data_IF_100408731276
#
_entry.id   IF_100408731276
#
_cell.length_a   1.000
_cell.length_b   1.000
_cell.length_c   1.000
_cell.angle_alpha   90.00
_cell.angle_beta   90.00
_cell.angle_gamma   90.00
#
_symmetry.space_group_name_H-M   'P 1'
#
loop_
_entity.id
_entity.type
_entity.pdbx_description
1 polymer ?
#
# COMPACT_ATOMS: atom_id res chain seq x y z
N UNK A 1 -13.70 7.67 -4.93
CA UNK A 1 -12.63 7.52 -5.58
C UNK A 1 -12.00 8.80 -5.96
N UNK A 2 -10.77 9.32 -6.05
CA UNK A 2 -9.91 10.41 -6.44
C UNK A 2 -9.93 10.51 -8.11
N UNK A 3 -10.16 9.08 -8.53
CA UNK A 3 -9.62 9.14 -9.82
C UNK A 3 -10.88 9.63 -10.88
N UNK A 4 -12.24 9.16 -10.30
CA UNK A 4 -13.37 9.52 -10.89
C UNK A 4 -13.47 11.02 -11.83
N UNK A 5 -13.49 11.86 -11.50
CA UNK A 5 -13.66 13.02 -11.68
C UNK A 5 -12.57 13.60 -13.44
N UNK A 6 -11.30 12.77 -12.65
CA UNK A 6 -10.69 12.93 -14.27
C UNK A 6 -10.97 12.08 -14.74
N UNK A 7 -10.98 10.98 -15.01
CA UNK A 7 -11.89 9.93 -16.01
C UNK A 7 -13.46 10.49 -16.39
N UNK A 8 -14.07 10.92 -15.88
CA UNK A 8 -15.33 11.76 -16.29
C UNK A 8 -14.91 12.64 -17.32
N UNK A 9 -14.11 13.44 -16.67
CA UNK A 9 -13.53 14.77 -17.69
C UNK A 9 -13.12 14.22 -18.82
N UNK A 10 -12.18 13.52 -18.93
CA UNK A 10 -11.62 13.09 -19.93
C UNK A 10 -12.45 11.93 -21.09
N UNK A 11 -13.58 12.17 -20.55
CA UNK A 11 -14.66 11.00 -21.18
C UNK A 11 -14.41 9.43 -21.21
N UNK A 12 -13.31 9.03 -20.37
CA UNK A 12 -12.75 7.62 -20.44
C UNK A 12 -14.05 6.56 -20.04
N UNK A 13 -14.53 5.06 -20.49
CA UNK A 13 -15.62 4.78 -20.07
C UNK A 13 -14.89 4.21 -19.15
N UNK A 14 -15.20 3.47 -18.16
CA UNK A 14 -15.19 2.81 -16.62
C UNK A 14 -16.68 1.98 -16.70
N UNK A 15 -16.44 1.28 -15.43
CA UNK A 15 -17.56 0.46 -14.68
C UNK A 15 -17.76 0.27 -13.32
N UNK A 16 -18.27 0.77 -12.69
CA UNK A 16 -18.14 0.56 -11.06
C UNK A 16 -18.53 -1.10 -10.61
N UNK A 17 -17.64 -1.73 -9.79
CA UNK A 17 -17.48 -3.17 -9.49
C UNK A 17 -18.52 -3.21 -8.24
N UNK A 18 -20.19 -4.16 -8.55
CA UNK A 18 -21.04 -4.03 -7.53
C UNK A 18 -21.42 -4.70 -6.58
N UNK A 19 -20.03 -5.24 -6.27
CA UNK A 19 -20.27 -6.39 -5.11
C UNK A 19 -18.46 -6.69 -4.61
N UNK A 20 -17.74 -6.98 -3.86
CA UNK A 20 -16.66 -7.77 -3.77
C UNK A 20 -16.97 -8.90 -3.91
N UNK A 21 -15.51 -8.72 -4.72
CA UNK A 21 -14.76 -10.06 -5.56
C UNK A 21 -13.55 -10.48 -4.71
N UNK A 22 -13.23 -11.60 -4.69
CA UNK A 22 -12.49 -12.64 -3.91
C UNK A 22 -11.07 -13.17 -4.87
N UNK A 23 -10.08 -12.88 -4.51
CA UNK A 23 -9.06 -13.76 -4.90
C UNK A 23 -8.98 -13.78 -6.16
N UNK A 24 -8.46 -12.55 -6.86
CA UNK A 24 -8.99 -12.20 -8.13
C UNK A 24 -7.32 -12.12 -8.77
N UNK A 25 -6.77 -12.94 -9.87
CA UNK A 25 -5.29 -12.61 -10.15
C UNK A 25 -5.17 -11.19 -11.06
N UNK A 26 -4.61 -10.69 -10.55
CA UNK A 26 -4.54 -9.26 -10.52
C UNK A 26 -2.27 -9.05 -11.19
N UNK A 27 -1.70 -8.25 -11.65
CA UNK A 27 -0.81 -7.72 -11.15
C UNK A 27 -0.69 -6.53 -10.50
N UNK A 28 -0.61 -6.12 -9.71
CA UNK A 28 -0.15 -5.28 -8.32
C UNK A 28 1.73 -4.48 -8.61
N UNK A 29 1.75 -3.03 -8.47
CA UNK A 29 3.23 -2.33 -8.45
C UNK A 29 3.62 -2.63 -7.55
N UNK A 30 4.57 -3.82 -6.71
CA UNK A 30 5.40 -3.60 -5.61
C UNK A 30 6.51 -2.59 -5.48
N UNK A 31 6.98 -1.80 -4.74
CA UNK A 31 7.51 -0.24 -4.25
C UNK A 31 7.88 -0.13 -3.67
N UNK A 32 9.09 -0.41 -3.37
CA UNK A 32 10.02 -0.36 -2.15
C UNK A 32 9.81 0.79 -1.61
N UNK A 33 10.01 1.59 -0.40
CA UNK A 33 9.77 3.03 0.23
C UNK A 33 11.51 3.50 -0.12
N UNK A 34 12.20 2.79 -0.51
CA UNK A 34 13.14 4.14 -0.69
C UNK A 34 12.83 4.56 -2.90
N UNK A 35 12.18 3.44 -3.35
CA UNK A 35 12.11 3.74 -4.49
C UNK A 35 10.45 4.83 -4.49
N UNK A 36 10.28 5.89 -3.83
CA UNK A 36 9.35 6.57 -3.31
C UNK A 36 10.12 8.14 -3.14
N UNK A 37 9.85 8.67 -4.13
CA UNK A 37 10.74 10.09 -3.95
C UNK A 37 9.86 10.98 -4.37
N UNK A 38 9.61 12.33 -3.43
CA UNK A 38 9.20 13.79 -3.95
C UNK A 38 10.08 14.78 -4.26
N UNK A 39 9.60 15.74 -5.00
CA UNK A 39 9.78 16.51 -5.19
C UNK A 39 10.18 17.89 -4.57
N UNK A 40 11.40 18.73 -4.14
CA UNK A 40 11.27 19.48 -3.33
C UNK A 40 10.52 20.62 -2.77
N UNK A 41 9.88 20.54 -4.24
CA UNK A 41 9.41 22.27 -4.66
C UNK A 41 8.06 21.56 -5.20
N UNK A 42 6.64 22.41 -5.04
CA UNK A 42 5.70 22.20 -5.40
C UNK A 42 5.89 22.79 -6.77
N UNK A 43 5.18 22.39 -8.29
CA UNK A 43 5.00 22.76 -9.06
C UNK A 43 3.04 22.79 -9.40
N UNK A 44 2.82 23.90 -9.65
CA UNK A 44 1.24 24.15 -9.75
C UNK A 44 0.99 24.22 -8.67
N UNK A 45 0.64 24.36 -7.45
CA UNK A 45 0.55 24.09 -6.24
C UNK A 45 0.77 21.98 -5.92
N UNK A 46 1.03 21.64 -6.33
CA UNK A 46 0.99 20.00 -6.50
C UNK A 46 2.54 19.53 -6.09
N UNK A 47 2.65 18.70 -5.00
CA UNK A 47 3.66 18.02 -5.23
C UNK A 47 4.08 16.85 -5.43
N UNK A 48 4.67 17.03 -6.72
CA UNK A 48 5.29 15.44 -7.55
C UNK A 48 5.67 14.55 -7.13
N UNK A 49 5.40 13.39 -7.41
CA UNK A 49 6.33 11.95 -7.05
C UNK A 49 6.56 11.42 -7.89
N UNK A 50 7.78 11.07 -8.00
CA UNK A 50 8.61 9.46 -8.41
C UNK A 50 8.35 8.12 -8.10
N UNK A 51 7.54 7.60 -8.68
CA UNK A 51 7.70 5.89 -8.09
C UNK A 51 8.61 4.95 -9.13
N UNK A 52 9.17 4.08 -8.76
CA UNK A 52 9.81 3.11 -9.42
C UNK A 52 9.36 1.82 -8.73
N UNK A 53 9.12 0.41 -9.28
CA UNK A 53 8.61 -0.62 -9.00
C UNK A 53 8.61 -1.55 -10.01
N UNK A 54 8.16 -2.86 -9.12
CA UNK A 54 7.83 -3.61 -10.41
C UNK A 54 6.57 -4.16 -10.88
N UNK A 55 6.21 -4.73 -11.41
CA UNK A 55 4.83 -4.87 -11.80
C UNK A 55 5.13 -7.09 -11.48
N UNK A 56 4.52 -7.36 -10.30
CA UNK A 56 4.24 -8.53 -9.75
C UNK A 56 2.83 -9.22 -9.96
N UNK A 57 2.67 -10.43 -10.40
CA UNK A 57 1.61 -11.31 -10.00
C UNK A 57 0.83 -11.30 -8.43
N UNK A 58 -0.13 -10.93 -8.41
CA UNK A 58 -0.60 -11.45 -7.23
C UNK A 58 -2.32 -11.72 -6.85
N UNK A 59 -3.01 -12.06 -6.04
CA UNK A 59 -4.11 -12.00 -5.89
C UNK A 59 -4.63 -11.41 -5.17
N UNK A 60 -5.72 -10.61 -5.54
CA UNK A 60 -6.07 -9.40 -4.59
C UNK A 60 -7.68 -9.31 -4.60
N UNK A 61 -8.39 -8.78 -3.36
CA UNK A 61 -9.64 -8.69 -3.51
C UNK A 61 -10.27 -7.69 -3.76
N UNK A 62 -10.67 -7.36 -4.80
CA UNK A 62 -11.83 -6.37 -5.25
C UNK A 62 -13.06 -6.04 -4.80
N UNK A 63 -12.96 -4.61 -3.74
CA UNK A 63 -13.98 -3.94 -3.03
C UNK A 63 -15.19 -3.69 -4.08
N UNK A 64 -16.22 -3.54 -3.22
CA UNK A 64 -17.60 -3.03 -4.00
C UNK A 64 -16.89 -1.77 -3.77
N UNK A 65 -17.44 -1.07 -4.86
CA UNK A 65 -16.95 0.38 -5.33
C UNK A 65 -15.72 0.69 -6.33
N UNK A 66 -15.12 -0.16 -6.33
CA UNK A 66 -13.96 0.05 -7.12
C UNK A 66 -14.36 0.11 -8.30
N UNK A 67 -13.17 0.95 -9.35
CA UNK A 67 -13.78 1.05 -10.48
C UNK A 67 -12.59 0.57 -11.87
N UNK A 68 -13.06 0.12 -12.44
CA UNK A 68 -12.37 -0.88 -13.71
C UNK A 68 -12.76 0.03 -15.04
N UNK A 69 -11.20 -0.05 -15.55
CA UNK A 69 -11.28 1.05 -16.62
C UNK A 69 -10.66 0.23 -17.73
N UNK A 70 -11.68 -0.47 -18.77
CA UNK A 70 -11.29 -1.51 -19.51
C UNK A 70 -10.23 -0.69 -20.64
N UNK A 71 -9.05 -1.21 -21.22
CA UNK A 71 -8.14 -0.31 -21.95
C UNK A 71 -8.30 -0.37 -22.88
N UNK A 72 -9.54 -1.00 -23.89
CA UNK A 72 -9.72 -1.71 -25.27
C UNK A 72 -11.05 -0.71 -25.23
N UNK A 73 -10.69 0.99 -25.47
CA UNK A 73 -11.60 2.04 -25.97
C UNK A 73 -10.91 2.89 -26.75
N UNK A 74 -11.48 3.96 -27.57
CA UNK A 74 -10.65 4.89 -28.23
C UNK A 74 -9.88 5.72 -27.29
N UNK A 75 -10.16 5.96 -25.80
CA UNK A 75 -8.98 6.50 -25.22
C UNK A 75 -7.83 5.72 -24.47
N UNK A 76 -7.54 4.79 -25.19
CA UNK A 76 -6.52 4.20 -24.30
C UNK A 76 -4.98 4.53 -24.05
N UNK A 77 -4.82 5.50 -25.02
CA UNK A 77 -3.52 5.98 -24.64
C UNK A 77 -3.27 6.62 -23.64
N UNK A 78 -4.52 7.15 -23.68
CA UNK A 78 -5.26 8.46 -22.12
C UNK A 78 -4.93 7.50 -21.02
N UNK A 79 -5.93 6.80 -20.92
CA UNK A 79 -5.93 5.87 -19.97
C UNK A 79 -4.16 5.45 -19.33
N UNK A 80 -3.57 5.21 -20.09
CA UNK A 80 -2.11 4.50 -19.88
C UNK A 80 -1.53 5.62 -19.56
N UNK A 81 -1.75 7.24 -20.20
CA UNK A 81 -0.90 8.57 -19.14
C UNK A 81 -0.93 8.71 -18.06
N UNK A 82 -2.76 8.69 -18.23
CA UNK A 82 -3.31 8.95 -16.29
C UNK A 82 -3.02 8.12 -15.45
N UNK A 83 -2.95 6.72 -15.87
CA UNK A 83 -2.85 5.60 -14.31
C UNK A 83 -1.90 4.89 -14.55
N UNK A 84 -0.46 4.53 -15.71
CA UNK A 84 0.41 4.03 -15.38
C UNK A 84 1.44 4.96 -14.78
N UNK A 85 2.16 4.44 -13.03
CA UNK A 85 2.77 5.72 -12.39
C UNK A 85 4.17 6.05 -12.55
N UNK A 86 5.06 5.73 -13.64
CA UNK A 86 5.97 6.06 -14.82
C UNK A 86 5.63 7.31 -16.00
N UNK A 87 4.52 7.56 -15.86
CA UNK A 87 3.94 8.15 -17.03
C UNK A 87 4.37 9.78 -16.87
N UNK A 88 4.73 11.05 -17.08
CA UNK A 88 5.23 12.07 -17.26
C UNK A 88 3.92 12.89 -16.53
N UNK A 89 2.93 12.56 -16.75
CA UNK A 89 1.31 13.32 -16.67
C UNK A 89 0.13 12.38 -15.73
N UNK A 90 1.29 11.51 -15.48
CA UNK A 90 0.14 10.43 -14.53
C UNK A 90 -0.26 10.53 -13.13
N UNK A 91 -1.66 10.49 -12.84
CA UNK A 91 -2.52 10.95 -11.37
C UNK A 91 -1.45 10.93 -10.51
N UNK A 92 -0.62 9.78 -10.02
CA UNK A 92 0.29 9.68 -9.68
C UNK A 92 1.86 10.45 -9.69
N UNK A 93 1.81 10.72 -10.66
CA UNK A 93 3.24 11.90 -10.78
C UNK A 93 2.75 13.02 -10.11
N UNK A 94 1.51 13.70 -10.83
CA UNK A 94 1.07 14.55 -10.06
C UNK A 94 0.55 14.77 -8.43
N UNK A 95 0.89 14.05 -8.18
CA UNK A 95 0.92 13.42 -6.53
C UNK A 95 -0.95 13.25 -6.04
N UNK A 96 -1.94 12.83 -6.66
CA UNK A 96 -3.13 12.36 -6.42
C UNK A 96 -3.45 11.36 -5.40
N UNK A 97 -2.09 10.51 -5.22
CA UNK A 97 -1.82 9.19 -4.21
C UNK A 97 -1.14 9.66 -3.56
N UNK A 98 -0.44 11.01 -2.90
CA UNK A 98 0.56 11.09 -2.05
C UNK A 98 0.44 10.66 -0.58
N UNK A 99 -1.37 10.26 -0.50
CA UNK A 99 -1.61 10.08 1.02
C UNK A 99 -1.41 8.23 1.23
N UNK A 100 -1.24 7.81 -0.05
CA UNK A 100 -1.09 6.11 0.35
C UNK A 100 0.37 5.86 0.53
N UNK A 101 1.47 7.08 0.61
CA UNK A 101 2.46 7.24 0.67
C UNK A 101 3.50 7.98 1.70
N UNK A 102 2.60 8.77 2.44
CA UNK A 102 2.56 9.46 3.41
C UNK A 102 2.17 8.65 4.94
N UNK A 103 2.88 8.82 6.09
CA UNK A 103 3.27 7.91 7.08
C UNK A 103 1.67 8.81 7.90
N UNK A 104 0.02 8.32 7.45
CA UNK A 104 -0.78 9.94 7.83
C UNK A 104 -1.19 9.60 9.71
N UNK A 105 -0.58 8.42 10.16
CA UNK A 105 -0.75 8.48 11.51
C UNK A 105 1.21 8.36 11.99
N UNK A 106 1.76 9.13 12.05
CA UNK A 106 2.99 9.25 12.88
C UNK A 106 2.96 8.64 14.15
N UNK A 107 3.02 7.55 14.31
CA UNK A 107 3.56 6.86 15.69
C UNK A 107 4.93 7.06 15.69
N UNK A 108 5.57 7.82 16.69
CA UNK A 108 6.39 8.43 17.21
C UNK A 108 7.55 7.46 17.09
N UNK A 109 9.17 7.31 17.07
CA UNK A 109 9.81 6.22 16.94
C UNK A 109 9.82 5.71 18.32
N UNK A 110 9.89 6.63 19.40
CA UNK A 110 9.66 6.40 20.70
C UNK A 110 7.98 5.82 20.98
N UNK A 111 7.61 5.54 20.67
CA UNK A 111 5.86 4.99 20.49
C UNK A 111 5.72 3.47 19.53
N UNK A 112 6.83 3.53 18.75
CA UNK A 112 7.27 2.40 17.57
C UNK A 112 8.05 1.30 18.84
N UNK A 113 8.98 2.29 19.24
CA UNK A 113 9.74 0.83 20.17
C UNK A 113 9.25 0.39 20.90
N UNK A 114 8.44 1.08 21.51
CA UNK A 114 7.33 0.97 23.02
C UNK A 114 6.53 0.08 22.46
N UNK A 115 5.71 -0.02 21.68
CA UNK A 115 5.19 -0.71 20.92
C UNK A 115 5.39 -2.45 20.45
N UNK A 116 6.28 -2.22 19.99
CA UNK A 116 7.62 -3.36 19.55
C UNK A 116 8.05 -4.44 20.79
N UNK A 117 8.13 -3.55 21.65
CA UNK A 117 8.69 -4.40 23.02
C UNK A 117 7.60 -4.97 23.74
N UNK A 118 6.42 -4.78 23.50
CA UNK A 118 5.10 -4.70 24.10
C UNK A 118 4.39 -6.05 23.63
N UNK A 119 4.79 -6.21 22.07
CA UNK A 119 4.52 -7.69 21.26
C UNK A 119 5.45 -8.49 21.54
N UNK A 120 6.96 -8.11 21.88
CA UNK A 120 7.61 -8.95 21.89
C UNK A 120 7.54 -9.56 23.42
N UNK A 121 7.11 -8.88 24.53
CA UNK A 121 7.27 -9.18 26.17
C UNK A 121 5.99 -9.10 26.91
N UNK A 122 4.64 -8.13 26.43
CA UNK A 122 4.39 -7.83 27.11
C UNK A 122 2.56 -7.77 26.96
N UNK A 123 2.11 -9.57 26.75
CA UNK A 123 0.79 -10.10 26.22
C UNK A 123 -0.28 -9.39 26.77
N UNK A 124 -0.02 -9.13 28.15
CA UNK A 124 -1.92 -8.33 28.63
C UNK A 124 -1.90 -6.79 28.04
N UNK A 125 -0.67 -6.28 27.58
CA UNK A 125 -0.85 -4.86 27.13
C UNK A 125 -1.30 -4.98 25.96
N UNK A 126 -1.22 -5.62 25.36
CA UNK A 126 -1.39 -6.17 23.79
C UNK A 126 -2.82 -6.65 23.62
N UNK A 127 -3.23 -7.09 24.70
CA UNK A 127 -4.86 -7.61 24.56
C UNK A 127 -5.65 -6.61 25.01
N UNK A 128 -5.29 -5.73 26.28
CA UNK A 128 -6.11 -4.52 26.51
C UNK A 128 -6.06 -3.28 25.85
N UNK A 129 -4.87 -3.44 25.37
CA UNK A 129 -4.60 -2.38 24.01
C UNK A 129 -5.54 -2.23 22.49
N UNK A 130 -5.04 -3.66 21.68
CA UNK A 130 -5.64 -3.81 20.52
C UNK A 130 -6.11 -4.91 20.25
N UNK A 131 -6.62 -5.73 21.65
CA UNK A 131 -7.67 -6.61 21.75
C UNK A 131 -7.48 -7.98 21.82
N UNK A 132 -8.15 -8.70 21.55
CA UNK A 132 -8.07 -10.51 22.13
C UNK A 132 -7.24 -11.34 20.64
N UNK A 133 -8.02 -10.42 18.93
CA UNK A 133 -7.39 -11.06 18.08
C UNK A 133 -5.54 -11.01 17.84
N UNK A 134 -5.14 -10.17 18.00
CA UNK A 134 -3.82 -9.32 17.71
C UNK A 134 -2.80 -10.54 19.02
N UNK A 135 -3.66 -10.27 20.19
CA UNK A 135 -3.17 -10.95 21.22
C UNK A 135 -2.36 -13.08 21.26
N UNK A 136 -3.87 -13.14 20.60
CA UNK A 136 -3.51 -14.80 19.85
C UNK A 136 -2.94 -15.13 18.48
N UNK A 137 -2.39 -14.30 17.96
CA UNK A 137 -1.09 -14.31 17.34
C UNK A 137 0.05 -14.19 17.48
N UNK A 138 0.56 -13.82 18.78
CA UNK A 138 1.56 -13.11 19.53
C UNK A 138 2.61 -14.27 19.48
N UNK A 139 1.86 -15.17 19.58
CA UNK A 139 3.03 -16.75 19.91
C UNK A 139 3.73 -16.87 18.53
N UNK A 140 2.96 -16.89 17.56
CA UNK A 140 3.59 -17.39 16.06
C UNK A 140 4.27 -16.06 15.73
N UNK A 141 3.81 -14.83 15.67
CA UNK A 141 4.65 -14.03 15.24
C UNK A 141 6.07 -14.00 15.85
N UNK A 142 6.11 -14.20 17.36
CA UNK A 142 7.38 -14.27 18.05
C UNK A 142 8.03 -15.19 17.87
N UNK A 143 7.46 -16.43 17.58
CA UNK A 143 8.34 -17.67 16.77
C UNK A 143 8.78 -17.02 14.99
N UNK A 144 8.16 -16.39 14.28
CA UNK A 144 8.70 -15.91 13.32
C UNK A 144 9.81 -15.04 13.17
N UNK A 145 9.43 -14.06 13.88
CA UNK A 145 10.51 -12.82 14.28
C UNK A 145 11.78 -13.71 14.74
N UNK A 146 11.57 -14.30 15.76
CA UNK A 146 12.87 -15.22 15.98
C UNK A 146 13.94 -16.13 14.88
N UNK A 147 12.61 -17.01 13.99
CA UNK A 147 13.07 -17.74 13.11
C UNK A 147 14.31 -16.58 11.98
N UNK A 148 13.74 -15.30 11.58
CA UNK A 148 14.05 -14.25 11.22
C UNK A 148 15.60 -13.90 11.54
N UNK A 149 15.60 -13.44 12.76
CA UNK A 149 16.80 -13.00 13.39
C UNK A 149 18.17 -14.16 13.38
N UNK A 150 17.54 -15.21 13.36
CA UNK A 150 18.03 -16.45 13.00
C UNK A 150 18.79 -16.61 11.54
N UNK A 151 18.06 -16.71 10.56
CA UNK A 151 18.15 -17.04 9.06
C UNK A 151 18.55 -15.55 8.50
N UNK A 152 17.99 -14.55 8.62
CA UNK A 152 18.20 -13.01 8.16
C UNK A 152 19.30 -12.05 8.72
N UNK A 153 20.70 -12.23 7.60
CA UNK A 153 21.40 -10.97 8.47
C UNK A 153 20.76 -9.72 8.53
N UNK A 154 20.16 -9.21 7.22
CA UNK A 154 19.91 -8.20 6.75
C UNK A 154 18.89 -7.87 8.18
N UNK A 155 17.81 -8.59 8.26
CA UNK A 155 16.62 -8.28 9.60
C UNK A 155 17.38 -8.19 10.37
N UNK A 156 18.13 -9.08 11.10
CA UNK A 156 19.32 -9.33 12.21
C UNK A 156 20.02 -7.62 12.73
N UNK A 157 20.25 -7.00 11.34
CA UNK A 157 21.24 -5.91 11.79
C UNK A 157 20.58 -4.22 11.31
N UNK A 158 19.51 -4.99 10.58
CA UNK A 158 18.30 -3.62 10.37
C UNK A 158 17.34 -3.26 11.79
N UNK A 159 17.57 -2.44 12.70
CA UNK A 159 16.76 -2.09 13.48
C UNK A 159 15.01 -2.04 13.07
N UNK A 160 15.20 -1.19 11.90
CA UNK A 160 14.22 -0.66 10.88
C UNK A 160 13.18 -1.52 10.35
N UNK A 161 13.69 -2.82 9.91
CA UNK A 161 13.24 -3.83 9.85
C UNK A 161 12.22 -4.57 10.86
N UNK A 162 13.01 -4.70 12.25
CA UNK A 162 12.48 -5.74 13.18
C UNK A 162 11.28 -4.71 13.59
N UNK A 163 11.66 -3.19 13.52
CA UNK A 163 10.20 -2.52 13.76
C UNK A 163 9.33 -2.78 13.18
N UNK A 164 9.30 -2.05 11.98
CA UNK A 164 8.38 -2.53 11.15
C UNK A 164 7.72 -3.90 11.29
N UNK A 165 8.04 -5.16 11.58
CA UNK A 165 7.66 -6.47 11.55
C UNK A 165 6.66 -6.59 12.41
N UNK A 166 6.71 -5.51 13.64
CA UNK A 166 5.88 -5.28 14.63
C UNK A 166 4.32 -4.30 14.63
N UNK A 167 5.04 -3.41 13.77
CA UNK A 167 4.07 -2.14 13.84
C UNK A 167 3.12 -2.56 12.30
N UNK A 168 3.53 -3.67 11.48
CA UNK A 168 2.57 -3.71 10.87
C UNK A 168 1.42 -4.59 11.10
N UNK A 169 1.33 -5.52 12.01
CA UNK A 169 0.78 -6.44 12.82
C UNK A 169 -0.61 -5.51 13.70
N UNK A 170 -0.62 -4.36 14.01
CA UNK A 170 -1.66 -3.80 14.76
C UNK A 170 -2.41 -2.89 14.03
N UNK A 171 -3.67 -3.39 14.23
CA UNK A 171 -4.75 -2.96 13.91
C UNK A 171 -4.83 -1.50 13.47
N UNK A 172 -3.88 -0.96 13.75
CA UNK A 172 -4.14 0.56 12.47
C UNK A 172 -3.30 1.14 11.90
N UNK A 173 -2.35 0.01 11.81
CA UNK A 173 -1.59 0.16 10.53
C UNK A 173 -2.56 0.00 9.12
N UNK A 174 -2.39 1.27 8.30
CA UNK A 174 -3.17 1.06 6.76
C UNK A 174 -2.28 0.24 5.97
N UNK A 175 -3.29 -1.08 5.51
CA UNK A 175 -2.71 -1.68 4.36
C UNK A 175 -2.87 -1.24 3.14
N UNK A 176 -3.14 -0.08 2.97
CA UNK A 176 -2.99 0.30 1.59
C UNK A 176 -1.54 1.21 1.51
N UNK A 177 -0.93 1.72 2.69
CA UNK A 177 0.51 2.62 3.11
C UNK A 177 1.54 1.88 1.93
N UNK A 178 1.97 2.47 1.36
CA UNK A 178 3.09 2.09 0.52
C UNK A 178 2.46 1.25 -1.13
N UNK A 179 1.17 0.88 -0.98
CA UNK A 179 0.58 0.41 -2.45
C UNK A 179 0.18 1.67 -2.88
N UNK A 180 0.26 1.28 -4.53
CA UNK A 180 -0.19 1.63 -5.57
C UNK A 180 -1.50 1.57 -6.17
N UNK A 181 -2.31 2.40 -5.47
CA UNK A 181 -3.91 2.07 -5.25
C UNK A 181 -4.62 1.60 -7.05
N UNK A 182 -3.56 1.46 -7.88
CA UNK A 182 -4.15 0.61 -9.34
C UNK A 182 -3.87 -0.79 -9.52
N UNK A 183 -4.39 -1.37 -10.23
CA UNK A 183 -3.83 -2.91 -10.46
C UNK A 183 -4.17 -3.22 -11.76
N UNK A 184 -3.56 -3.89 -12.17
CA UNK A 184 -3.71 -4.18 -13.57
C UNK A 184 -4.44 -5.94 -13.72
N UNK A 185 -5.38 -5.83 -14.64
CA UNK A 185 -6.31 -7.33 -14.67
C UNK A 185 -6.35 -7.54 -16.19
N UNK A 186 -6.01 -8.69 -16.65
CA UNK A 186 -5.70 -9.36 -18.08
C UNK A 186 -7.55 -9.85 -18.27
N UNK A 187 -8.11 -10.22 -17.56
CA UNK A 187 -9.42 -10.40 -17.90
C UNK A 187 -10.64 -9.63 -17.01
N UNK A 188 -11.76 -9.13 -17.67
CA UNK A 188 -13.15 -8.31 -17.39
C UNK A 188 -13.54 -8.88 -16.04
N UNK A 189 -13.21 -8.15 -14.54
CA UNK A 189 -14.05 -9.10 -13.61
C UNK A 189 -15.40 -9.66 -13.56
#
# INVERSE_FOLDING_TARGET
SVVLPYLQKHGITFQVIPRNLKNIDVQALHIKPEDITFESRTFQGRLRTHLHGEWLNSREDLLQGSIYVPIRQPRALLVAHLLEPVSPDSLSRWGLFNTAYEITDHISNHRQLQIAQWMYREDRRIRDRYGETLHKKLPELRKEYQTRMDRDDRFREDPEQRMDFWIREIPYHDPSYNHYPILRINHAP
#
